data_IF_265199146418
#
_entry.id   IF_265199146418
#
_cell.length_a   1.000
_cell.length_b   1.000
_cell.length_c   1.000
_cell.angle_alpha   90.00
_cell.angle_beta   90.00
_cell.angle_gamma   90.00
#
_symmetry.space_group_name_H-M   'P 1'
#
loop_
_entity.id
_entity.type
_entity.pdbx_description
1 polymer ?
#
# COMPACT_ATOMS: atom_id res chain seq x y z
N UNK A 1 58.33 -37.90 12.40
CA UNK A 1 59.06 -37.82 11.46
C UNK A 1 58.06 -36.46 11.08
N UNK A 2 59.14 -35.66 11.07
CA UNK A 2 58.86 -33.73 11.01
C UNK A 2 59.53 -33.30 9.34
N UNK A 3 58.50 -32.38 8.88
CA UNK A 3 58.91 -31.68 8.40
C UNK A 3 58.12 -30.79 7.04
N UNK A 4 57.35 -30.70 6.84
CA UNK A 4 57.37 -29.28 5.61
C UNK A 4 57.00 -28.20 5.92
N UNK A 5 58.06 -26.88 6.37
CA UNK A 5 57.40 -25.73 6.06
C UNK A 5 56.64 -25.46 5.04
N UNK A 6 55.81 -24.60 5.23
CA UNK A 6 55.67 -22.58 4.74
C UNK A 6 55.66 -22.09 3.57
N UNK A 7 55.03 -21.26 2.68
CA UNK A 7 55.54 -20.71 1.94
C UNK A 7 54.33 -19.32 2.20
N UNK A 8 54.70 -18.51 2.92
CA UNK A 8 54.24 -16.91 3.12
C UNK A 8 54.59 -16.53 2.00
N UNK A 9 53.42 -15.59 1.33
CA UNK A 9 54.10 -14.59 0.52
C UNK A 9 52.90 -13.17 1.16
N UNK A 10 53.81 -12.37 1.71
CA UNK A 10 52.77 -10.91 2.13
C UNK A 10 52.54 -10.04 0.69
N UNK A 11 51.75 -9.38 0.49
CA UNK A 11 51.26 -8.14 -0.28
C UNK A 11 50.82 -7.02 0.03
N UNK A 12 51.50 -6.26 -0.49
CA UNK A 12 52.06 -4.65 0.52
C UNK A 12 50.67 -4.19 0.48
N UNK A 13 50.67 -3.24 2.02
CA UNK A 13 50.07 -1.84 2.15
C UNK A 13 49.97 -0.84 1.15
N UNK A 14 48.89 -0.19 0.78
CA UNK A 14 48.78 0.77 0.15
C UNK A 14 47.91 1.82 0.53
N UNK A 15 48.77 3.12 0.92
CA UNK A 15 48.41 4.24 2.01
C UNK A 15 47.51 4.71 0.80
N UNK A 16 46.10 5.47 1.79
CA UNK A 16 45.24 7.16 1.61
C UNK A 16 45.94 7.73 0.21
N UNK A 17 44.90 8.22 -0.13
CA UNK A 17 44.63 9.76 -0.45
C UNK A 17 42.91 9.86 -0.61
N UNK A 18 42.65 11.19 -0.14
CA UNK A 18 41.29 11.80 0.50
C UNK A 18 41.98 12.84 0.13
N UNK A 19 41.61 13.75 -0.60
CA UNK A 19 40.52 15.20 -0.03
C UNK A 19 39.66 15.98 -0.66
N UNK A 20 38.60 16.65 -0.07
CA UNK A 20 37.64 17.81 -0.39
C UNK A 20 36.39 17.30 -1.40
N UNK A 21 35.36 17.78 -1.01
CA UNK A 21 34.55 18.64 -0.39
C UNK A 21 34.47 20.14 -1.04
N UNK A 22 33.35 20.59 -1.65
CA UNK A 22 32.39 21.48 -2.38
C UNK A 22 31.36 21.58 -2.17
N UNK A 23 30.41 21.87 -1.27
CA UNK A 23 30.08 22.89 -0.36
C UNK A 23 28.65 23.60 -1.60
N UNK A 24 27.70 23.48 -0.82
CA UNK A 24 26.46 24.01 -0.78
C UNK A 24 26.64 25.91 -0.70
N UNK A 25 26.52 26.77 -1.04
CA UNK A 25 25.79 28.44 -1.02
C UNK A 25 24.43 28.23 -1.27
N UNK A 26 23.79 28.74 -0.11
CA UNK A 26 23.97 29.89 0.81
C UNK A 26 22.94 31.24 0.63
N UNK A 27 21.80 31.17 0.53
CA UNK A 27 20.95 32.64 0.38
C UNK A 27 21.36 33.58 1.03
N UNK A 28 20.89 35.06 -0.25
CA UNK A 28 21.18 36.01 0.35
C UNK A 28 20.63 37.11 -0.38
N UNK A 29 19.81 37.66 0.59
CA UNK A 29 18.97 38.33 0.48
C UNK A 29 19.50 39.73 -0.01
N UNK A 30 18.54 40.61 -1.21
CA UNK A 30 18.99 42.04 -1.27
C UNK A 30 17.51 42.49 -1.31
N UNK A 31 17.43 43.99 -0.39
CA UNK A 31 15.92 44.48 -0.52
C UNK A 31 15.86 45.06 -1.84
N UNK A 32 14.79 45.85 -1.99
CA UNK A 32 14.39 47.33 -2.33
C UNK A 32 13.35 47.76 -2.49
N UNK A 33 12.61 48.28 -1.49
CA UNK A 33 11.93 50.27 -1.77
C UNK A 33 10.93 49.70 -2.94
N UNK A 34 10.05 50.24 -2.43
CA UNK A 34 9.22 51.89 -1.92
C UNK A 34 7.56 51.64 -1.61
N UNK A 35 7.55 52.16 -0.29
CA UNK A 35 6.15 52.64 -0.22
C UNK A 35 5.92 54.10 -1.30
N UNK A 36 5.17 54.07 -1.53
CA UNK A 36 4.42 55.44 -2.30
C UNK A 36 2.47 55.08 -1.71
N UNK A 37 2.04 56.18 -0.67
CA UNK A 37 0.84 56.11 -0.59
C UNK A 37 0.42 57.24 -1.43
N UNK A 38 -0.88 56.86 -1.96
CA UNK A 38 -1.33 58.15 -2.91
C UNK A 38 -3.07 57.57 -2.58
N UNK A 39 -3.92 58.10 -1.58
CA UNK A 39 -5.35 57.93 -1.74
C UNK A 39 -6.02 58.46 -3.00
N UNK A 40 -7.08 58.07 -3.15
CA UNK A 40 -8.10 58.84 -3.44
C UNK A 40 -9.51 57.69 -3.75
N UNK A 41 -10.68 58.53 -2.81
CA UNK A 41 -12.21 57.67 -3.05
C UNK A 41 -12.77 58.03 -4.53
N UNK A 42 -13.17 56.76 -4.86
CA UNK A 42 -14.20 56.86 -5.54
C UNK A 42 -14.89 55.63 -6.10
N UNK A 43 -16.31 55.52 -6.12
CA UNK A 43 -17.56 55.30 -6.71
C UNK A 43 -17.67 53.33 -6.20
N UNK A 44 -18.96 53.71 -5.37
CA UNK A 44 -19.71 52.26 -4.90
C UNK A 44 -19.99 51.92 -6.49
N UNK A 45 -19.51 51.14 -7.06
CA UNK A 45 -20.58 50.51 -8.18
C UNK A 45 -21.31 49.55 -7.73
N UNK A 46 -22.64 49.87 -7.90
CA UNK A 46 -23.27 47.96 -7.21
C UNK A 46 -23.40 47.32 -8.84
N UNK A 47 -22.15 46.71 -8.99
CA UNK A 47 -22.32 45.26 -9.71
C UNK A 47 -23.57 44.50 -9.32
N UNK A 48 -24.40 44.61 -10.65
CA UNK A 48 -25.75 43.35 -10.14
C UNK A 48 -25.32 41.61 -10.41
N UNK A 49 -24.80 41.44 -9.31
CA UNK A 49 -24.28 40.22 -9.43
C UNK A 49 -24.78 39.06 -9.79
N UNK A 50 -24.71 38.84 -11.10
CA UNK A 50 -25.10 37.08 -11.73
C UNK A 50 -24.81 35.90 -10.96
N UNK A 51 -24.26 36.69 -9.89
CA UNK A 51 -23.32 35.46 -9.09
C UNK A 51 -25.20 34.67 -8.01
N UNK A 52 -25.42 35.12 -7.63
CA UNK A 52 -26.76 34.52 -6.58
C UNK A 52 -27.44 33.85 -7.20
N UNK A 53 -27.94 33.91 -8.74
CA UNK A 53 -28.86 32.78 -10.02
C UNK A 53 -27.87 31.37 -10.24
N UNK A 54 -26.80 31.48 -9.81
CA UNK A 54 -25.73 30.31 -10.68
C UNK A 54 -25.48 29.39 -8.97
N UNK A 55 -25.43 30.23 -7.88
CA UNK A 55 -25.46 29.68 -6.59
C UNK A 55 -27.05 28.93 -6.10
N UNK A 56 -28.24 29.82 -6.86
CA UNK A 56 -29.33 29.03 -6.27
C UNK A 56 -29.57 27.71 -7.05
N UNK A 57 -29.31 27.87 -8.28
CA UNK A 57 -29.25 26.96 -9.57
C UNK A 57 -28.81 25.70 -8.97
N UNK A 58 -27.09 25.59 -8.48
CA UNK A 58 -26.21 24.83 -7.45
C UNK A 58 -26.68 24.23 -6.47
N UNK A 59 -27.30 25.08 -5.72
CA UNK A 59 -27.94 24.68 -4.40
C UNK A 59 -29.08 23.72 -4.58
N UNK A 60 -30.11 24.00 -5.57
CA UNK A 60 -31.39 22.65 -6.16
C UNK A 60 -31.12 21.81 -6.57
N UNK A 61 -30.03 22.26 -7.85
CA UNK A 61 -29.41 20.74 -7.78
C UNK A 61 -29.11 19.87 -6.76
N UNK A 62 -28.20 20.25 -6.30
CA UNK A 62 -27.60 19.47 -5.28
C UNK A 62 -28.34 18.75 -4.34
N UNK A 63 -29.85 19.41 -4.25
CA UNK A 63 -31.01 19.09 -2.93
C UNK A 63 -32.03 17.85 -3.87
N UNK A 64 -32.18 18.45 -5.34
CA UNK A 64 -32.25 16.85 -5.89
C UNK A 64 -31.65 16.03 -6.06
N UNK A 65 -30.19 16.17 -6.52
CA UNK A 65 -29.87 14.75 -6.38
C UNK A 65 -29.66 14.17 -4.77
N UNK A 66 -29.36 15.02 -3.56
CA UNK A 66 -29.47 14.36 -2.30
C UNK A 66 -31.05 13.46 -2.46
N UNK A 67 -32.07 14.70 -2.70
CA UNK A 67 -33.63 13.33 -3.21
C UNK A 67 -33.58 12.18 -3.68
N UNK A 68 -32.57 12.12 -4.96
CA UNK A 68 -32.45 10.77 -5.53
C UNK A 68 -31.70 9.56 -4.95
N UNK A 69 -30.47 10.11 -4.18
CA UNK A 69 -30.35 9.38 -3.50
C UNK A 69 -30.72 8.77 -1.95
N UNK A 70 -31.52 9.47 -1.32
CA UNK A 70 -32.44 9.45 -0.20
C UNK A 70 -33.79 7.93 -0.65
N UNK A 71 -33.90 8.07 -1.62
CA UNK A 71 -34.97 7.05 -2.15
C UNK A 71 -34.52 5.87 -2.70
N UNK A 72 -33.33 5.76 -2.98
CA UNK A 72 -32.85 4.25 -3.24
C UNK A 72 -32.62 3.92 -1.57
N UNK A 73 -32.95 4.36 -0.73
CA UNK A 73 -32.64 3.28 0.79
C UNK A 73 -34.26 2.20 1.05
N UNK A 74 -34.77 2.47 0.72
CA UNK A 74 -35.67 1.66 1.13
C UNK A 74 -36.45 0.51 0.09
N UNK A 75 -35.82 -0.37 0.21
CA UNK A 75 -36.08 -1.73 -0.46
C UNK A 75 -34.91 -2.49 0.26
N UNK A 76 -35.40 -2.92 1.39
CA UNK A 76 -34.81 -4.03 2.39
C UNK A 76 -35.60 -4.07 3.55
N UNK A 77 -37.21 -4.93 3.72
CA UNK A 77 -37.64 -5.48 4.09
C UNK A 77 -38.87 -6.44 4.01
N UNK A 78 -39.08 -7.39 3.94
CA UNK A 78 -39.40 -8.80 3.80
C UNK A 78 -39.12 -9.82 2.91
N UNK A 79 -37.90 -10.69 2.74
CA UNK A 79 -38.15 -11.81 2.67
C UNK A 79 -38.94 -12.67 3.98
N UNK A 80 -39.77 -13.48 3.63
CA UNK A 80 -40.48 -14.56 4.46
C UNK A 80 -39.41 -15.98 3.98
N UNK A 81 -39.02 -16.43 5.41
CA UNK A 81 -37.96 -17.76 5.88
C UNK A 81 -38.60 -18.88 4.69
N UNK A 82 -37.90 -19.28 4.10
CA UNK A 82 -38.30 -20.59 3.43
C UNK A 82 -38.09 -21.46 4.59
N UNK A 83 -38.79 -22.22 5.55
CA UNK A 83 -39.08 -23.38 5.89
C UNK A 83 -39.34 -24.95 4.80
N UNK A 84 -38.16 -25.16 4.93
CA UNK A 84 -37.57 -26.58 4.04
C UNK A 84 -36.63 -27.59 4.70
N UNK A 85 -37.03 -28.06 5.65
CA UNK A 85 -36.39 -29.74 5.72
C UNK A 85 -35.05 -29.66 5.61
N UNK A 86 -34.53 -30.07 7.16
CA UNK A 86 -33.44 -31.10 6.82
C UNK A 86 -33.11 -32.40 6.19
N UNK A 87 -33.53 -32.24 5.04
CA UNK A 87 -32.50 -33.18 4.01
C UNK A 87 -30.94 -33.53 4.69
N UNK A 88 -31.20 -34.91 5.52
CA UNK A 88 -29.88 -35.30 6.13
C UNK A 88 -29.54 -35.69 5.09
N UNK A 89 -28.48 -35.74 4.24
CA UNK A 89 -27.79 -36.22 2.66
C UNK A 89 -26.36 -35.96 3.45
N UNK A 90 -25.82 -37.56 3.29
CA UNK A 90 -24.62 -37.68 3.68
C UNK A 90 -23.43 -37.00 2.33
N UNK A 91 -23.14 -36.24 2.00
CA UNK A 91 -22.60 -35.10 1.14
C UNK A 91 -21.57 -34.86 1.74
N UNK A 92 -20.46 -35.28 1.78
CA UNK A 92 -18.98 -34.57 2.07
C UNK A 92 -19.15 -33.05 1.70
N UNK A 93 -18.84 -32.14 2.24
CA UNK A 93 -19.17 -30.74 1.89
C UNK A 93 -18.68 -30.67 0.32
N UNK A 94 -18.92 -30.41 -0.37
CA UNK A 94 -17.90 -29.67 -1.74
C UNK A 94 -16.74 -28.71 -1.32
N UNK A 95 -15.75 -29.36 -1.78
CA UNK A 95 -14.25 -28.52 -1.31
C UNK A 95 -14.70 -27.67 -1.70
N UNK A 96 -14.94 -26.53 -0.95
CA UNK A 96 -15.40 -24.82 -1.02
C UNK A 96 -13.91 -24.18 -1.26
N UNK A 97 -12.62 -24.55 -1.96
CA UNK A 97 -11.24 -23.92 -2.17
C UNK A 97 -11.81 -22.51 -2.93
N UNK A 98 -11.40 -21.27 -2.58
CA UNK A 98 -11.37 -20.38 -3.75
C UNK A 98 -10.38 -20.67 -4.46
N UNK A 99 -10.44 -20.22 -5.91
CA UNK A 99 -10.44 -20.70 -7.10
C UNK A 99 -9.31 -19.85 -7.36
N UNK A 100 -8.17 -20.55 -8.11
CA UNK A 100 -6.90 -19.76 -8.45
C UNK A 100 -6.72 -18.33 -9.53
N UNK A 101 -6.22 -17.51 -8.86
CA UNK A 101 -6.82 -16.02 -9.97
C UNK A 101 -5.60 -16.59 -11.43
N UNK A 102 -5.80 -15.81 -12.14
CA UNK A 102 -5.08 -15.95 -13.39
C UNK A 102 -4.18 -14.78 -13.67
N UNK A 103 -4.50 -13.81 -12.67
CA UNK A 103 -3.48 -12.68 -12.17
C UNK A 103 -3.36 -12.07 -11.17
N UNK A 104 -1.72 -12.70 -10.71
CA UNK A 104 -1.49 -12.43 -9.20
C UNK A 104 -1.33 -11.08 -9.03
N UNK A 105 -1.56 -10.74 -7.46
CA UNK A 105 -0.83 -9.87 -7.04
C UNK A 105 0.38 -9.71 -6.09
N UNK A 106 1.53 -9.72 -6.52
CA UNK A 106 2.35 -9.68 -5.19
C UNK A 106 3.17 -8.84 -4.38
N UNK A 107 2.50 -9.18 -3.14
CA UNK A 107 3.01 -8.31 -1.66
C UNK A 107 4.41 -7.87 -1.38
N UNK A 108 5.41 -8.57 -2.06
CA UNK A 108 6.52 -8.12 -1.92
C UNK A 108 7.16 -6.54 -2.01
N UNK A 109 7.53 -5.74 -0.88
CA UNK A 109 8.47 -4.75 -0.87
C UNK A 109 7.20 -3.77 -0.71
N UNK A 110 6.30 -4.02 -0.20
CA UNK A 110 4.96 -2.89 0.10
C UNK A 110 5.40 -2.38 1.73
N UNK A 111 5.92 -2.78 2.41
CA UNK A 111 6.22 -2.30 3.59
C UNK A 111 5.11 -2.07 4.74
N UNK A 112 4.90 -0.65 5.27
CA UNK A 112 4.02 -0.57 5.98
C UNK A 112 2.60 -0.35 5.41
N UNK A 113 2.68 -0.22 4.09
CA UNK A 113 1.82 0.25 3.26
C UNK A 113 1.10 -0.78 2.57
N UNK A 114 1.29 -2.28 3.12
CA UNK A 114 1.13 -3.46 2.80
C UNK A 114 -0.29 -3.65 2.40
N UNK A 115 -1.18 -3.03 3.76
CA UNK A 115 -2.41 -3.47 3.94
C UNK A 115 -3.80 -2.40 3.13
N UNK A 116 -3.22 -1.41 3.06
CA UNK A 116 -3.40 -0.42 1.86
C UNK A 116 -4.02 -0.86 0.53
N UNK A 117 -2.76 -1.60 0.02
CA UNK A 117 -2.36 -2.00 -1.38
C UNK A 117 -3.15 -3.42 -1.48
N UNK A 118 -3.06 -3.90 -0.85
CA UNK A 118 -3.95 -5.46 -0.62
C UNK A 118 -5.08 -5.44 -0.85
N UNK A 119 -5.63 -4.21 0.11
CA UNK A 119 -6.76 -3.26 -0.39
C UNK A 119 -6.82 -3.00 -1.37
N UNK A 120 -6.46 -2.19 -1.77
CA UNK A 120 -6.96 -1.52 -3.15
C UNK A 120 -6.37 -2.67 -4.63
N UNK A 121 -5.59 -3.55 -4.52
CA UNK A 121 -5.88 -4.95 -5.26
C UNK A 121 -7.32 -5.55 -5.53
N UNK A 122 -7.43 -6.15 -3.63
CA UNK A 122 -8.69 -6.79 -4.02
C UNK A 122 -10.25 -5.88 -4.49
N UNK A 123 -9.92 -4.67 -4.35
CA UNK A 123 -11.22 -3.61 -4.49
C UNK A 123 -11.27 -3.86 -6.24
N UNK A 124 -10.13 -3.62 -6.87
CA UNK A 124 -9.88 -3.55 -8.32
C UNK A 124 -10.15 -4.98 -9.11
N UNK A 125 -10.71 -6.01 -8.37
CA UNK A 125 -10.52 -7.17 -9.09
C UNK A 125 -9.80 -8.71 -8.45
N UNK A 126 -8.75 -8.27 -7.93
CA UNK A 126 -7.71 -8.98 -8.07
C UNK A 126 -8.37 -10.00 -6.83
N UNK A 127 -8.18 -11.62 -7.05
CA UNK A 127 -8.49 -12.91 -6.14
C UNK A 127 -7.49 -13.62 -5.49
N UNK A 128 -6.30 -13.40 -6.47
CA UNK A 128 -4.69 -14.23 -6.10
C UNK A 128 -4.01 -13.07 -5.36
N UNK A 129 -3.64 -13.39 -4.05
CA UNK A 129 -2.59 -12.63 -3.13
C UNK A 129 -1.46 -13.22 -2.53
N UNK A 130 -0.08 -13.15 -3.50
CA UNK A 130 0.82 -13.74 -2.89
C UNK A 130 1.86 -13.41 -2.01
N UNK A 131 2.15 -13.73 -0.76
CA UNK A 131 2.86 -12.83 0.12
C UNK A 131 4.13 -14.10 0.36
N UNK A 132 5.28 -13.82 1.32
CA UNK A 132 6.21 -14.85 1.76
C UNK A 132 6.78 -14.84 3.25
N UNK A 133 7.68 -15.70 3.63
CA UNK A 133 7.90 -15.61 4.75
C UNK A 133 8.93 -15.10 5.35
N UNK A 134 9.55 -14.40 3.87
CA UNK A 134 10.53 -13.03 4.08
C UNK A 134 10.41 -12.20 4.56
N UNK A 135 10.54 -11.81 6.29
CA UNK A 135 9.65 -10.63 6.82
C UNK A 135 10.30 -9.10 6.73
N UNK A 136 11.83 -9.49 5.88
CA UNK A 136 11.96 -7.87 5.67
C UNK A 136 11.75 -7.34 4.36
N UNK A 137 11.08 -8.75 3.72
CA UNK A 137 10.55 -7.50 2.46
C UNK A 137 8.85 -7.97 2.42
N UNK A 138 8.65 -9.12 2.97
CA UNK A 138 7.32 -9.12 2.70
C UNK A 138 6.89 -8.85 4.35
N UNK A 139 5.30 -8.11 4.36
CA UNK A 139 4.40 -7.91 5.10
C UNK A 139 3.14 -8.89 5.38
N UNK A 140 3.17 -10.06 5.81
CA UNK A 140 2.61 -11.45 6.02
C UNK A 140 0.62 -10.42 7.05
N UNK A 141 0.70 -9.76 7.77
CA UNK A 141 0.27 -9.20 8.84
C UNK A 141 -0.63 -8.28 8.35
N UNK A 142 0.26 -7.15 7.58
CA UNK A 142 -0.37 -6.56 6.58
C UNK A 142 -1.01 -6.94 5.20
N UNK A 143 -1.02 -8.28 4.67
CA UNK A 143 -2.03 -8.98 3.82
C UNK A 143 -2.92 -9.28 4.42
N UNK A 144 -2.86 -9.74 5.62
CA UNK A 144 -4.28 -10.28 6.73
C UNK A 144 -5.24 -8.99 6.94
N UNK A 145 -4.63 -7.80 7.11
CA UNK A 145 -5.82 -6.76 7.46
C UNK A 145 -5.89 -6.25 6.13
N UNK A 146 -4.91 -6.36 4.95
CA UNK A 146 -5.77 -5.53 3.89
C UNK A 146 -6.55 -6.22 3.11
N UNK A 147 -6.77 -7.94 3.01
CA UNK A 147 -7.72 -8.37 3.52
C UNK A 147 -9.21 -8.52 4.00
N UNK A 148 -8.82 -8.08 5.33
CA UNK A 148 -10.50 -7.68 6.24
C UNK A 148 -11.06 -6.81 5.54
N UNK A 149 -10.01 -6.04 5.37
CA UNK A 149 -11.00 -4.14 5.12
C UNK A 149 -11.11 -4.50 3.56
N UNK A 150 -11.03 -5.02 3.18
CA UNK A 150 -11.79 -5.36 1.63
C UNK A 150 -13.27 -5.78 1.39
N UNK A 151 -13.81 -6.18 2.88
CA UNK A 151 -14.64 -7.34 2.87
C UNK A 151 -15.23 -8.56 1.91
N UNK A 152 -14.13 -8.62 1.19
CA UNK A 152 -14.08 -10.17 0.61
C UNK A 152 -14.10 -11.21 1.67
N UNK A 153 -15.47 -12.65 1.40
CA UNK A 153 -15.06 -13.24 1.71
C UNK A 153 -14.02 -14.15 1.69
N UNK A 154 -13.36 -15.11 2.67
CA UNK A 154 -12.65 -16.03 2.68
C UNK A 154 -12.51 -16.91 1.66
N UNK A 155 -13.74 -17.52 1.32
CA UNK A 155 -13.68 -18.91 0.60
C UNK A 155 -13.60 -17.84 -1.18
N UNK A 156 -13.60 -16.57 -1.12
CA UNK A 156 -13.47 -16.02 -2.40
C UNK A 156 -11.99 -15.33 -2.80
N UNK A 157 -11.11 -16.06 -1.74
CA UNK A 157 -9.73 -15.38 -2.13
C UNK A 157 -8.75 -16.53 -1.85
N UNK A 158 -7.62 -16.51 -3.11
CA UNK A 158 -6.96 -17.33 -3.01
C UNK A 158 -5.34 -16.86 -2.27
N UNK A 159 -4.68 -17.26 -1.28
CA UNK A 159 -4.41 -16.63 -0.81
C UNK A 159 -2.91 -17.43 -0.73
N UNK A 160 -1.92 -17.41 -0.78
CA UNK A 160 -0.47 -18.08 -1.77
C UNK A 160 0.78 -17.41 -0.21
N UNK A 161 1.31 -18.20 0.57
CA UNK A 161 2.76 -17.48 0.83
C UNK A 161 3.76 -18.47 0.73
N UNK A 162 4.75 -18.21 0.69
CA UNK A 162 6.47 -19.03 0.76
C UNK A 162 6.68 -19.43 2.25
N UNK A 163 7.39 -20.48 2.27
CA UNK A 163 8.15 -20.74 3.18
C UNK A 163 9.98 -20.37 3.21
N UNK A 164 10.01 -19.73 3.85
CA UNK A 164 11.62 -19.21 3.56
C UNK A 164 12.33 -20.33 4.98
N UNK A 165 13.64 -21.02 4.61
CA UNK A 165 14.30 -21.87 5.66
C UNK A 165 15.45 -20.72 5.91
N UNK A 166 16.29 -20.49 7.34
CA UNK A 166 16.90 -20.40 7.47
C UNK A 166 18.65 -20.99 7.39
N UNK A 167 18.50 -21.71 7.08
CA UNK A 167 19.72 -22.53 6.86
C UNK A 167 20.11 -22.61 5.20
N UNK A 168 19.30 -22.96 4.21
CA UNK A 168 19.36 -23.13 2.52
C UNK A 168 20.21 -21.71 2.18
N UNK A 169 20.71 -21.50 1.66
CA UNK A 169 21.03 -20.59 0.53
C UNK A 169 20.33 -19.87 -0.70
N UNK A 170 19.58 -19.25 -0.06
CA UNK A 170 17.85 -18.64 -0.67
C UNK A 170 18.54 -17.01 -0.82
N UNK A 171 17.77 -16.75 -1.27
CA UNK A 171 17.63 -14.97 -1.65
C UNK A 171 18.27 -14.64 -0.52
N UNK A 172 18.80 -13.77 -0.18
CA UNK A 172 19.48 -13.19 0.94
C UNK A 172 20.40 -13.84 2.01
N UNK A 173 20.41 -15.44 1.80
CA UNK A 173 21.11 -16.39 2.34
C UNK A 173 22.71 -16.94 1.79
N UNK A 174 22.35 -16.17 0.72
CA UNK A 174 23.66 -16.95 -0.08
C UNK A 174 25.17 -16.26 0.62
N UNK A 175 25.22 -15.78 1.72
CA UNK A 175 26.38 -15.51 2.14
C UNK A 175 26.25 -16.22 3.66
N UNK A 176 25.33 -16.55 3.95
CA UNK A 176 25.42 -16.95 5.65
C UNK A 176 26.36 -17.94 6.12
N UNK A 177 27.48 -18.27 6.73
CA UNK A 177 28.08 -19.10 7.29
C UNK A 177 27.31 -19.34 8.79
N UNK A 178 27.14 -20.52 9.40
CA UNK A 178 26.50 -21.04 10.55
C UNK A 178 27.42 -20.38 11.38
N UNK A 179 28.13 -19.80 11.34
CA UNK A 179 28.95 -19.31 12.46
C UNK A 179 28.81 -17.91 12.77
N UNK A 180 27.99 -17.38 11.99
CA UNK A 180 27.60 -15.55 12.00
C UNK A 180 26.63 -15.83 12.57
N UNK A 181 26.28 -14.62 13.94
CA UNK A 181 25.29 -14.28 14.53
C UNK A 181 24.52 -13.05 13.76
N UNK A 182 24.54 -12.90 12.79
CA UNK A 182 23.84 -11.66 12.01
C UNK A 182 22.87 -12.42 10.53
N UNK A 183 23.02 -13.47 10.57
CA UNK A 183 21.96 -14.01 9.73
C UNK A 183 20.59 -14.03 10.24
N UNK A 184 19.97 -13.80 9.60
CA UNK A 184 18.18 -13.30 9.39
C UNK A 184 17.58 -14.88 9.67
#
# INVERSE_FOLDING_TARGET
DPKMRAFLRPRARGTAVLPQQQQQTGDEITNNNDESNKGKYQKLFIQRNKAPLIVILCTLLLLVLLSIFADSIQVAHMCPAPILKAASSNSKAPDVRAPMGEIIYGAKSKGDDTAKYVTQAIQSGFRHIATGGFHKEYNEPGVGAGWKASGVARKDLFLQTLFLAQSVNGYGAQNCVFSDTECP
#
